data_IF_400171732174
#
_entry.id   IF_400171732174
#
_cell.length_a   1.000
_cell.length_b   1.000
_cell.length_c   1.000
_cell.angle_alpha   90.00
_cell.angle_beta   90.00
_cell.angle_gamma   90.00
#
_symmetry.space_group_name_H-M   'P 1'
#
loop_
_entity.id
_entity.type
_entity.pdbx_description
1 polymer ?
#
# COMPACT_ATOMS: atom_id res chain seq x y z
N UNK A 1 12.55 61.50 0.59
CA UNK A 1 11.40 61.02 1.83
C UNK A 1 10.35 60.39 1.04
N UNK A 2 10.49 58.58 1.43
CA UNK A 2 9.39 57.69 0.74
C UNK A 2 9.48 56.49 1.03
N UNK A 3 9.28 56.44 2.52
CA UNK A 3 8.79 55.26 3.05
C UNK A 3 7.43 54.53 2.71
N UNK A 4 7.03 52.82 2.62
CA UNK A 4 5.98 52.98 2.69
C UNK A 4 5.29 52.62 3.78
N UNK A 5 3.77 53.12 3.49
CA UNK A 5 2.73 53.31 4.40
C UNK A 5 2.43 52.45 4.90
N UNK A 6 1.92 52.46 6.54
CA UNK A 6 1.46 51.23 7.30
C UNK A 6 0.41 50.38 6.27
N UNK A 7 -0.36 50.97 4.95
CA UNK A 7 -1.64 50.48 4.67
C UNK A 7 -0.78 49.42 3.58
N UNK A 8 0.23 49.77 3.09
CA UNK A 8 0.79 49.36 1.59
C UNK A 8 1.71 47.94 2.85
N UNK A 9 1.99 47.93 3.80
CA UNK A 9 2.66 46.65 4.52
C UNK A 9 1.47 45.99 5.14
N UNK A 10 0.34 46.19 5.44
CA UNK A 10 -0.97 45.34 5.51
C UNK A 10 -1.20 44.61 4.45
N UNK A 11 -1.76 45.82 3.25
CA UNK A 11 -1.59 44.64 1.76
C UNK A 11 -0.53 43.83 1.58
N UNK A 12 0.70 44.19 1.88
CA UNK A 12 1.52 43.13 1.29
C UNK A 12 1.79 41.73 2.38
N UNK A 13 0.90 41.85 3.77
CA UNK A 13 0.91 41.08 4.97
C UNK A 13 -0.21 39.92 3.80
N UNK A 14 -1.44 40.81 4.00
CA UNK A 14 -2.47 40.06 3.12
C UNK A 14 -2.26 38.98 2.20
N UNK A 15 -1.42 39.22 1.20
CA UNK A 15 -0.65 38.69 -0.08
C UNK A 15 -0.18 37.73 0.08
N UNK A 16 0.51 38.16 1.43
CA UNK A 16 1.83 36.49 1.54
C UNK A 16 0.71 35.71 2.17
N UNK A 17 0.25 36.14 3.22
CA UNK A 17 -0.95 35.01 3.96
C UNK A 17 -1.40 34.56 3.00
N UNK A 18 -2.09 34.96 1.91
CA UNK A 18 -3.12 34.03 0.59
C UNK A 18 -2.03 33.54 0.16
N UNK A 19 -0.73 33.60 -0.28
CA UNK A 19 0.32 32.55 -0.86
C UNK A 19 0.97 31.81 -0.12
N UNK A 20 0.88 31.46 1.14
CA UNK A 20 1.20 30.82 1.93
C UNK A 20 0.03 29.78 2.47
N UNK A 21 -1.18 30.04 2.58
CA UNK A 21 -2.57 29.62 2.38
C UNK A 21 -2.81 28.88 1.12
N UNK A 22 -2.57 29.05 0.42
CA UNK A 22 -3.00 28.39 -0.85
C UNK A 22 -1.48 27.18 -1.47
N UNK A 23 -0.78 27.72 -0.96
CA UNK A 23 0.42 26.79 -1.08
C UNK A 23 0.49 25.46 -0.24
N UNK A 24 -0.61 25.68 1.05
CA UNK A 24 -0.71 24.64 2.20
C UNK A 24 -1.73 24.18 1.80
N UNK A 25 -2.87 24.72 1.26
CA UNK A 25 -3.64 23.83 0.41
C UNK A 25 -3.34 22.77 -0.67
N UNK A 26 -2.42 23.20 -1.61
CA UNK A 26 -1.79 22.58 -2.50
C UNK A 26 -1.02 21.50 -2.14
N UNK A 27 -0.14 21.56 -0.54
CA UNK A 27 0.47 20.59 0.00
C UNK A 27 -0.69 19.24 0.54
N UNK A 28 -1.83 20.08 1.12
CA UNK A 28 -2.75 18.71 1.60
C UNK A 28 -3.51 17.91 0.54
N UNK A 29 -3.56 18.59 -0.48
CA UNK A 29 -4.22 18.15 -1.52
C UNK A 29 -3.23 16.99 -1.70
N UNK A 30 -1.98 17.02 -2.19
CA UNK A 30 -1.20 16.20 -2.39
C UNK A 30 -1.08 14.99 -1.18
N UNK A 31 -1.19 15.10 -0.35
CA UNK A 31 -0.95 14.17 0.97
C UNK A 31 -2.30 13.17 1.03
N UNK A 32 -3.99 14.19 0.93
CA UNK A 32 -4.87 13.12 0.33
C UNK A 32 -4.67 12.11 -0.96
N UNK A 33 -3.67 12.62 -1.62
CA UNK A 33 -3.67 11.74 -3.15
C UNK A 33 -2.65 10.74 -2.49
N UNK A 34 -1.56 10.76 -1.43
CA UNK A 34 -0.93 9.85 -1.61
C UNK A 34 -1.14 9.00 -0.20
N UNK A 35 -2.14 9.22 0.79
CA UNK A 35 -3.19 8.38 1.32
C UNK A 35 -4.30 7.38 0.77
N UNK A 36 -4.58 8.10 -0.14
CA UNK A 36 -5.41 7.60 -1.12
C UNK A 36 -5.00 6.08 -1.78
N UNK A 37 -4.00 6.61 -2.62
CA UNK A 37 -2.89 5.76 -2.98
C UNK A 37 -2.09 4.36 -2.41
N UNK A 38 -2.02 5.06 -1.05
CA UNK A 38 -2.18 3.81 -0.03
C UNK A 38 -2.47 2.70 0.54
N UNK A 39 -4.01 3.61 0.73
CA UNK A 39 -5.36 2.25 0.75
C UNK A 39 -5.19 1.71 -0.82
N UNK A 40 -5.20 2.38 -1.69
CA UNK A 40 -5.58 1.46 -3.18
C UNK A 40 -4.53 0.45 -3.07
N UNK A 41 -2.82 0.52 -2.78
CA UNK A 41 -2.01 -0.39 -2.72
C UNK A 41 -2.54 -1.55 -1.48
N UNK A 42 -2.85 -1.11 -0.24
CA UNK A 42 -3.42 -2.16 1.00
C UNK A 42 -4.46 -2.92 0.37
N UNK A 43 -5.59 -2.73 -0.55
CA UNK A 43 -6.13 -2.89 -0.88
C UNK A 43 -5.68 -4.23 -2.18
N UNK A 44 -4.82 -4.01 -3.16
CA UNK A 44 -4.52 -5.12 -4.12
C UNK A 44 -3.40 -5.87 -3.23
N UNK A 45 -2.33 -5.29 -2.44
CA UNK A 45 -2.24 -6.81 -1.62
C UNK A 45 -2.81 -7.57 -0.87
N UNK A 46 -4.06 -7.23 -0.28
CA UNK A 46 -5.15 -7.83 0.26
C UNK A 46 -6.08 -8.79 -1.02
N UNK A 47 -6.16 -8.35 -2.07
CA UNK A 47 -6.53 -9.10 -3.50
C UNK A 47 -5.68 -10.47 -3.95
N UNK A 48 -4.45 -9.50 -4.04
CA UNK A 48 -3.48 -10.62 -4.19
C UNK A 48 -3.22 -11.68 -3.45
N UNK A 49 -3.08 -11.55 -2.06
CA UNK A 49 -2.84 -12.77 -1.30
C UNK A 49 -4.08 -13.65 -1.21
N UNK A 50 -5.56 -13.26 -1.10
CA UNK A 50 -6.83 -13.83 -1.24
C UNK A 50 -6.99 -14.43 -2.81
N UNK A 51 -6.22 -13.99 -3.63
CA UNK A 51 -6.12 -14.89 -5.30
C UNK A 51 -5.36 -16.17 -4.96
N UNK A 52 -3.98 -15.85 -4.16
CA UNK A 52 -2.57 -17.01 -4.39
C UNK A 52 -3.18 -17.60 -3.52
N UNK A 53 -3.96 -17.70 -2.14
CA UNK A 53 -4.86 -18.65 -1.31
C UNK A 53 -6.13 -19.52 -2.10
N UNK A 54 -6.40 -18.75 -2.66
CA UNK A 54 -7.66 -19.33 -3.68
C UNK A 54 -6.68 -20.51 -4.60
N UNK A 55 -6.03 -20.56 -5.52
CA UNK A 55 -5.23 -20.69 -6.10
C UNK A 55 -4.37 -21.91 -5.45
N UNK A 56 -3.57 -21.37 -4.98
CA UNK A 56 -3.44 -22.56 -3.37
C UNK A 56 -4.40 -24.09 -3.15
N UNK A 57 -5.54 -23.21 -2.94
CA UNK A 57 -6.42 -24.14 -2.24
C UNK A 57 -7.13 -25.70 -3.87
N UNK A 58 -6.84 -24.43 -4.72
CA UNK A 58 -7.15 -25.61 -5.80
C UNK A 58 -6.39 -26.56 -6.22
N UNK A 59 -5.17 -26.48 -6.00
CA UNK A 59 -4.17 -27.14 -6.41
C UNK A 59 -4.03 -28.14 -5.69
N UNK A 60 -4.13 -28.39 -4.29
CA UNK A 60 -4.53 -29.56 -2.88
C UNK A 60 -5.40 -29.56 -3.16
N UNK A 61 -6.55 -29.37 -3.04
CA UNK A 61 -7.54 -30.25 -3.92
C UNK A 61 -7.84 -31.32 -4.86
N UNK A 62 -6.58 -30.60 -6.25
CA UNK A 62 -6.38 -31.50 -7.12
C UNK A 62 -5.57 -32.94 -7.21
N UNK A 63 -4.44 -32.41 -5.82
CA UNK A 63 -3.86 -33.15 -5.82
C UNK A 63 -4.51 -34.17 -5.01
N UNK A 64 -4.97 -33.68 -3.41
CA UNK A 64 -5.77 -34.82 -3.10
C UNK A 64 -6.77 -36.13 -3.93
N UNK A 65 -7.45 -34.97 -4.87
CA UNK A 65 -8.53 -35.88 -5.86
C UNK A 65 -7.41 -36.40 -6.83
N UNK A 66 -6.40 -36.18 -7.09
CA UNK A 66 -5.47 -37.15 -8.60
C UNK A 66 -5.50 -38.56 -7.95
N UNK A 67 -5.68 -39.18 -8.97
CA UNK A 67 -5.37 -41.11 -8.58
C UNK A 67 -4.53 -41.40 -9.79
N UNK A 68 -4.21 -40.26 -10.05
CA UNK A 68 -2.68 -40.58 -11.06
C UNK A 68 -1.01 -40.27 -10.24
N UNK A 69 -1.42 -39.46 -9.11
CA UNK A 69 -0.27 -39.49 -8.17
C UNK A 69 0.00 -40.54 -7.38
N UNK A 70 0.98 -41.16 -7.18
CA UNK A 70 1.55 -41.84 -6.32
C UNK A 70 1.76 -41.23 -4.82
N UNK A 71 1.46 -41.66 -3.43
CA UNK A 71 1.41 -41.13 -2.33
C UNK A 71 2.86 -40.10 -2.07
N UNK A 72 4.29 -40.85 -2.30
CA UNK A 72 4.96 -40.37 -2.51
C UNK A 72 5.39 -38.86 -2.70
N UNK A 73 4.47 -39.25 -4.39
CA UNK A 73 4.56 -38.07 -5.09
C UNK A 73 3.53 -36.86 -4.29
N UNK A 74 2.61 -37.01 -3.88
CA UNK A 74 1.55 -36.40 -3.06
C UNK A 74 1.97 -35.35 -1.77
N UNK A 75 2.70 -36.53 -1.16
CA UNK A 75 3.62 -36.30 0.15
C UNK A 75 4.76 -35.24 -0.26
N UNK A 76 5.38 -35.43 -1.68
CA UNK A 76 5.79 -34.16 -1.48
C UNK A 76 5.56 -33.13 -1.99
N UNK A 77 4.60 -33.04 -3.30
CA UNK A 77 4.13 -31.96 -3.67
C UNK A 77 2.81 -30.81 -2.54
N UNK A 78 2.33 -31.64 -1.17
CA UNK A 78 1.91 -31.27 -0.15
C UNK A 78 3.21 -30.10 0.70
N UNK A 79 4.33 -30.37 0.76
CA UNK A 79 5.72 -30.00 1.40
C UNK A 79 6.09 -28.82 0.05
N UNK A 80 6.25 -29.35 -0.67
CA UNK A 80 5.73 -27.40 -1.82
C UNK A 80 4.73 -26.79 -1.76
N UNK A 81 4.07 -27.06 -1.41
CA UNK A 81 2.55 -26.35 -1.08
C UNK A 81 2.70 -25.16 0.36
N UNK A 82 3.25 -25.90 1.36
CA UNK A 82 3.59 -25.84 2.85
C UNK A 82 4.42 -24.56 2.63
N UNK A 83 5.90 -24.78 1.42
CA UNK A 83 6.36 -23.86 1.55
C UNK A 83 5.81 -22.74 0.42
N UNK A 84 5.11 -22.44 -0.58
CA UNK A 84 4.79 -21.65 -1.31
C UNK A 84 3.72 -20.94 -0.17
N UNK A 85 2.43 -21.25 0.34
CA UNK A 85 1.49 -20.75 1.58
C UNK A 85 2.54 -19.52 2.35
N UNK A 86 3.68 -20.37 2.89
CA UNK A 86 4.74 -19.19 3.55
C UNK A 86 5.15 -18.28 3.03
N UNK A 87 5.64 -18.52 1.85
CA UNK A 87 5.90 -17.56 1.13
C UNK A 87 5.17 -16.46 0.45
N UNK A 88 3.67 -17.08 0.40
CA UNK A 88 2.89 -15.89 -0.51
C UNK A 88 2.80 -15.22 1.07
N UNK A 89 2.65 -15.94 2.36
CA UNK A 89 2.09 -14.87 4.00
C UNK A 89 3.43 -14.02 3.92
N UNK A 90 4.16 -14.53 3.77
CA UNK A 90 5.74 -13.47 4.27
C UNK A 90 5.92 -12.25 3.15
N UNK A 91 5.93 -12.74 1.57
CA UNK A 91 5.83 -11.21 0.86
C UNK A 91 4.56 -10.42 1.09
N UNK A 92 3.45 -11.12 1.42
CA UNK A 92 2.51 -9.90 1.28
C UNK A 92 2.55 -9.14 2.65
N UNK A 93 2.68 -9.87 4.33
CA UNK A 93 3.32 -8.98 5.10
C UNK A 93 3.93 -7.77 5.08
N UNK A 94 5.36 -8.03 4.21
CA UNK A 94 6.43 -7.53 3.86
C UNK A 94 5.80 -6.25 3.42
N UNK A 95 4.73 -6.34 2.10
CA UNK A 95 4.45 -5.44 1.42
C UNK A 95 3.40 -4.32 2.44
N UNK A 96 2.69 -5.05 2.97
CA UNK A 96 1.85 -4.48 4.26
C UNK A 96 2.70 -3.42 4.80
N UNK A 97 3.76 -3.93 5.83
CA UNK A 97 4.56 -3.03 6.38
C UNK A 97 5.17 -2.45 5.78
N UNK A 98 5.75 -2.21 4.57
CA UNK A 98 6.01 -1.40 3.69
C UNK A 98 5.42 -0.22 3.33
N UNK A 99 4.15 -0.38 3.16
CA UNK A 99 2.94 0.27 2.72
C UNK A 99 2.77 1.18 3.86
N UNK A 100 2.83 0.53 5.30
CA UNK A 100 2.44 1.34 6.21
C UNK A 100 3.07 2.28 7.13
N UNK A 101 4.79 1.90 6.52
CA UNK A 101 5.66 2.37 6.96
C UNK A 101 6.22 3.91 6.06
N UNK A 102 5.76 3.63 4.21
CA UNK A 102 5.57 5.02 3.76
C UNK A 102 5.16 6.18 4.09
N UNK A 103 4.41 6.28 5.09
CA UNK A 103 3.97 8.17 5.77
C UNK A 103 3.58 8.00 7.50
N UNK A 104 4.64 7.08 8.13
CA UNK A 104 4.42 7.07 9.33
C UNK A 104 5.21 8.51 9.42
N UNK A 105 4.70 9.53 10.40
CA UNK A 105 5.41 10.60 10.47
C UNK A 105 6.37 10.06 11.69
N UNK A 106 7.83 10.52 11.32
CA UNK A 106 8.48 10.18 12.92
C UNK A 106 8.52 11.44 13.37
#
# INVERSE_FOLDING_TARGET
MGGLSEREYMEKFGKFKEKINKKLGDVKKQFEKIEKAKVDLLKKAKEMKHDAEKEILKMENDIAKSKDLAPESKKRLRLEINSLKSEVLHKCSELETRIAETIAPT
#
